data_IF_414818236033
#
_entry.id   IF_414818236033
#
_cell.length_a   1.000
_cell.length_b   1.000
_cell.length_c   1.000
_cell.angle_alpha   90.00
_cell.angle_beta   90.00
_cell.angle_gamma   90.00
#
_symmetry.space_group_name_H-M   'P 1'
#
loop_
_entity.id
_entity.type
_entity.pdbx_description
1 polymer ?
#
# COMPACT_ATOMS: atom_id res chain seq x y z
N UNK A 1 56.22 50.27 33.31
CA UNK A 1 55.27 51.05 33.85
C UNK A 1 53.76 50.86 33.16
N UNK A 2 52.99 50.79 34.30
CA UNK A 2 51.75 49.75 34.14
C UNK A 2 50.18 50.86 33.35
N UNK A 3 49.49 50.34 32.76
CA UNK A 3 48.04 50.66 32.08
C UNK A 3 47.70 51.77 31.62
N UNK A 4 46.58 52.13 30.87
CA UNK A 4 45.35 51.23 30.76
C UNK A 4 44.24 51.23 29.61
N UNK A 5 43.88 50.37 28.60
CA UNK A 5 42.52 50.95 28.59
C UNK A 5 42.46 51.42 26.79
N UNK A 6 42.01 51.04 25.88
CA UNK A 6 41.30 51.35 24.91
C UNK A 6 40.79 50.31 24.52
N UNK A 7 39.23 50.00 24.84
CA UNK A 7 38.14 48.99 23.99
C UNK A 7 37.62 49.71 22.39
N UNK A 8 37.91 49.35 21.58
CA UNK A 8 37.35 49.26 20.18
C UNK A 8 36.11 48.88 20.33
N UNK A 9 34.67 49.50 20.42
CA UNK A 9 33.59 49.68 19.73
C UNK A 9 33.10 48.55 19.16
N UNK A 10 32.40 47.97 19.84
CA UNK A 10 31.04 47.18 19.57
C UNK A 10 30.51 47.68 17.88
N UNK A 11 30.74 46.87 17.04
CA UNK A 11 29.57 46.69 15.51
C UNK A 11 28.30 46.30 15.89
N UNK A 12 26.97 46.85 15.84
CA UNK A 12 25.86 45.98 15.80
C UNK A 12 25.70 45.80 13.74
N UNK A 13 25.84 44.44 14.28
CA UNK A 13 25.49 43.80 13.13
C UNK A 13 23.44 43.37 13.01
N UNK A 14 22.76 44.34 12.46
CA UNK A 14 21.06 44.17 12.90
C UNK A 14 20.82 43.29 12.08
N UNK A 15 19.81 42.64 12.66
CA UNK A 15 19.51 41.10 12.51
C UNK A 15 18.93 40.60 10.95
N UNK A 16 19.44 39.39 10.59
CA UNK A 16 18.05 38.95 9.76
C UNK A 16 18.39 37.57 10.09
N UNK A 17 17.16 36.61 10.85
CA UNK A 17 16.77 35.43 10.94
C UNK A 17 16.91 34.59 9.81
N UNK A 18 18.40 33.63 10.35
CA UNK A 18 18.80 32.63 9.26
C UNK A 18 17.58 31.66 10.99
N UNK A 19 16.46 32.00 10.44
CA UNK A 19 15.15 31.06 10.69
C UNK A 19 15.61 29.86 9.70
N UNK A 20 16.29 28.77 9.75
CA UNK A 20 16.59 27.67 9.26
C UNK A 20 15.46 26.83 9.88
N UNK A 21 14.37 26.74 8.47
CA UNK A 21 13.31 25.41 8.84
C UNK A 21 14.56 24.57 8.88
N UNK A 22 14.83 23.86 10.02
CA UNK A 22 14.66 22.55 10.20
C UNK A 22 14.47 21.71 8.37
N UNK A 23 15.53 21.21 7.63
CA UNK A 23 15.10 20.55 6.50
C UNK A 23 13.95 19.30 7.02
N UNK A 24 12.67 20.42 5.72
CA UNK A 24 11.87 19.40 6.01
C UNK A 24 12.05 18.12 5.30
N UNK A 25 12.13 16.91 6.11
CA UNK A 25 12.14 15.74 5.56
C UNK A 25 10.95 15.51 4.67
N UNK A 26 11.40 16.12 3.23
CA UNK A 26 10.01 15.66 2.59
C UNK A 26 9.92 14.49 2.43
N UNK A 27 9.23 13.87 3.33
CA UNK A 27 8.65 12.87 3.03
C UNK A 27 8.13 12.62 1.84
N UNK A 28 8.89 12.49 0.67
CA UNK A 28 8.29 11.73 -0.75
C UNK A 28 6.95 10.70 -0.23
N UNK A 29 5.91 11.58 -0.24
CA UNK A 29 4.51 10.94 -0.25
C UNK A 29 4.68 9.53 -1.26
N UNK A 30 4.57 8.91 -0.30
CA UNK A 30 4.80 7.11 -1.79
C UNK A 30 3.73 7.18 -2.68
N UNK A 31 3.81 7.51 -3.86
CA UNK A 31 3.04 7.43 -5.19
C UNK A 31 2.14 6.64 -5.12
N UNK A 32 1.05 6.54 -5.14
CA UNK A 32 -0.09 5.36 -4.53
C UNK A 32 -0.46 4.73 -5.78
N UNK A 33 0.63 4.38 -6.52
CA UNK A 33 0.68 3.71 -7.67
C UNK A 33 1.20 2.33 -7.66
N UNK A 34 2.21 2.11 -6.69
CA UNK A 34 2.70 0.86 -6.40
C UNK A 34 2.57 0.42 -5.34
N UNK A 35 2.03 0.98 -4.23
CA UNK A 35 1.64 0.29 -2.81
C UNK A 35 0.99 -1.22 -3.00
N UNK A 36 1.64 -2.06 -3.36
CA UNK A 36 0.70 -3.57 -2.87
C UNK A 36 -0.16 -3.66 -1.78
N UNK A 37 -1.35 -3.74 -2.60
CA UNK A 37 -2.78 -4.20 -1.62
C UNK A 37 -1.90 -5.29 -0.37
N UNK A 38 -1.25 -4.99 0.90
CA UNK A 38 -1.22 -5.58 1.52
C UNK A 38 -2.44 -6.59 2.03
N UNK A 39 -3.22 -7.38 1.71
CA UNK A 39 -4.22 -8.19 1.74
C UNK A 39 -3.27 -9.28 3.08
N UNK A 40 -3.86 -9.07 4.10
CA UNK A 40 -3.20 -9.23 5.31
C UNK A 40 -3.53 -11.20 4.83
N UNK A 41 -2.67 -12.11 4.03
CA UNK A 41 -2.71 -12.86 3.43
C UNK A 41 -3.30 -14.11 4.23
N UNK A 42 -2.56 -13.93 5.90
CA UNK A 42 -2.75 -14.98 6.80
C UNK A 42 -3.94 -14.84 7.25
N UNK A 43 -4.33 -13.69 7.61
CA UNK A 43 -5.78 -13.60 7.80
C UNK A 43 -6.94 -14.03 6.92
N UNK A 44 -6.82 -13.83 5.76
CA UNK A 44 -7.19 -14.41 4.74
C UNK A 44 -7.64 -15.90 4.51
N UNK A 45 -6.09 -16.66 4.63
CA UNK A 45 -6.06 -18.00 4.79
C UNK A 45 -6.62 -18.50 5.85
N UNK A 46 -6.69 -17.98 7.14
CA UNK A 46 -7.08 -18.47 8.41
C UNK A 46 -8.67 -18.33 8.14
N UNK A 47 -9.11 -17.48 7.64
CA UNK A 47 -10.92 -17.36 7.26
C UNK A 47 -11.02 -18.26 6.33
N UNK A 48 -10.44 -18.59 5.13
CA UNK A 48 -10.66 -19.61 4.30
C UNK A 48 -10.88 -20.78 4.78
N UNK A 49 -10.09 -21.34 6.04
CA UNK A 49 -10.07 -22.29 6.73
C UNK A 49 -11.23 -22.50 7.73
N UNK A 50 -11.66 -21.51 8.21
CA UNK A 50 -12.55 -21.77 9.19
C UNK A 50 -14.53 -21.53 8.19
N UNK A 51 -13.88 -21.41 7.11
CA UNK A 51 -15.31 -21.33 6.36
C UNK A 51 -16.37 -22.46 6.11
N UNK A 52 -17.49 -22.30 5.59
CA UNK A 52 -17.97 -23.96 4.88
C UNK A 52 -17.53 -24.71 4.44
N UNK A 53 -16.67 -25.83 4.46
CA UNK A 53 -16.01 -26.87 3.56
C UNK A 53 -17.37 -27.15 2.63
N UNK A 54 -18.47 -27.56 2.56
CA UNK A 54 -19.20 -27.28 1.16
C UNK A 54 -19.74 -26.51 0.17
N UNK A 55 -18.99 -25.01 0.82
CA UNK A 55 -18.95 -24.55 0.12
C UNK A 55 -17.48 -24.59 -1.19
N UNK A 56 -17.38 -24.24 -2.53
CA UNK A 56 -16.22 -24.37 -3.52
C UNK A 56 -15.40 -23.04 -3.16
N UNK A 57 -14.19 -23.71 -2.89
CA UNK A 57 -12.76 -22.40 -2.15
C UNK A 57 -12.76 -21.34 -3.13
N UNK A 58 -12.55 -21.66 -4.93
CA UNK A 58 -12.93 -20.40 -5.39
C UNK A 58 -13.87 -19.19 -5.07
N UNK A 59 -15.49 -19.76 -4.95
CA UNK A 59 -16.03 -18.81 -4.04
C UNK A 59 -15.95 -18.40 -3.09
N UNK A 60 -15.73 -19.25 -2.03
CA UNK A 60 -15.23 -18.24 -0.85
C UNK A 60 -13.87 -17.47 -1.02
N UNK A 61 -12.69 -17.75 -1.59
CA UNK A 61 -11.66 -16.49 -2.42
C UNK A 61 -12.57 -15.15 -2.86
N UNK A 62 -13.22 -15.28 -3.81
CA UNK A 62 -14.03 -14.64 -4.58
C UNK A 62 -15.12 -13.48 -3.47
N UNK A 63 -16.03 -14.22 -2.75
CA UNK A 63 -16.39 -13.37 -1.58
C UNK A 63 -15.46 -12.74 -0.43
N UNK A 64 -14.21 -13.22 -0.25
CA UNK A 64 -13.72 -12.44 0.36
C UNK A 64 -12.47 -11.17 -0.09
N UNK A 65 -12.46 -11.27 -1.34
CA UNK A 65 -11.92 -10.18 -2.15
C UNK A 65 -12.90 -8.94 -2.83
N UNK A 66 -14.24 -9.76 -3.20
CA UNK A 66 -15.23 -8.38 -2.47
C UNK A 66 -15.48 -8.09 -1.46
N UNK A 67 -15.39 -8.46 -0.31
CA UNK A 67 -15.71 -7.98 0.71
C UNK A 67 -14.75 -6.57 0.87
N UNK A 68 -13.62 -6.51 0.70
CA UNK A 68 -12.54 -5.60 0.83
C UNK A 68 -12.15 -4.69 -0.73
N UNK A 69 -13.08 -5.05 -1.77
CA UNK A 69 -13.23 -4.07 -2.76
C UNK A 69 -13.33 -2.41 -2.23
N UNK A 70 -14.09 -2.39 -1.76
CA UNK A 70 -14.42 -0.65 -1.49
C UNK A 70 -13.12 0.06 -1.22
N UNK A 71 -12.68 -0.16 -0.42
CA UNK A 71 -11.68 0.78 0.25
C UNK A 71 -10.40 -0.35 -0.59
N UNK A 72 -10.34 -0.31 -1.31
CA UNK A 72 -9.46 -0.99 -2.66
C UNK A 72 -9.27 -0.80 -4.16
N UNK A 73 -10.42 -0.03 -4.38
CA UNK A 73 -10.93 0.82 -5.74
C UNK A 73 -9.74 1.19 -6.65
N UNK A 74 -9.12 0.76 -7.37
CA UNK A 74 -7.84 0.65 -8.49
C UNK A 74 -6.57 0.72 -8.41
N UNK A 75 -6.43 -0.52 -7.24
CA UNK A 75 -5.57 -1.11 -6.52
C UNK A 75 -5.34 -2.10 -7.04
N UNK A 76 -3.65 -2.41 -7.27
CA UNK A 76 -3.60 -3.77 -7.37
C UNK A 76 -3.80 -5.06 -6.72
N UNK A 77 -3.96 -5.91 -7.34
CA UNK A 77 -4.02 -7.51 -6.55
C UNK A 77 -3.10 -8.14 -6.72
N UNK A 78 -2.65 -8.92 -5.63
CA UNK A 78 -1.18 -9.73 -5.39
C UNK A 78 -1.67 -10.57 -7.25
N UNK A 79 -0.45 -11.22 -7.54
CA UNK A 79 -0.68 -12.23 -8.71
C UNK A 79 -0.79 -13.96 -8.31
N UNK A 80 -1.95 -13.86 -9.39
CA UNK A 80 -2.36 -15.57 -9.14
C UNK A 80 -1.18 -16.42 -8.21
N UNK A 81 0.64 -16.41 -8.74
CA UNK A 81 0.99 -17.04 -8.08
C UNK A 81 1.63 -17.14 -6.62
N UNK A 82 1.04 -15.93 -6.30
CA UNK A 82 1.78 -15.04 -5.12
C UNK A 82 0.40 -15.53 -3.69
N UNK A 83 -0.68 -15.38 -4.78
CA UNK A 83 -2.28 -15.45 -3.52
C UNK A 83 -2.11 -16.90 -3.52
N UNK A 84 -1.60 -18.06 -4.02
CA UNK A 84 -1.68 -19.56 -4.26
C UNK A 84 -0.60 -19.51 -2.87
N UNK A 85 0.58 -19.23 -3.06
CA UNK A 85 1.66 -19.23 -2.42
C UNK A 85 0.97 -19.08 -0.47
N UNK A 86 0.09 -18.01 -0.66
CA UNK A 86 0.50 -17.38 0.46
C UNK A 86 -0.87 -18.12 1.17
N UNK A 87 -1.95 -18.15 0.47
CA UNK A 87 -3.47 -18.79 0.49
C UNK A 87 -2.81 -20.39 0.85
N UNK A 88 -2.10 -21.03 0.42
CA UNK A 88 -1.86 -22.32 0.19
C UNK A 88 -3.11 -23.48 -0.75
N UNK A 89 -3.54 -22.37 -1.58
CA UNK A 89 -4.39 -22.97 -2.34
C UNK A 89 -4.07 -23.43 -3.49
N UNK A 90 -4.29 -24.30 -4.64
CA UNK A 90 -4.24 -24.13 -6.21
C UNK A 90 -4.62 -23.34 -6.86
N UNK A 91 -3.32 -22.82 -7.67
CA UNK A 91 -3.25 -21.54 -8.77
C UNK A 91 -4.44 -21.69 -9.95
N UNK A 92 -5.09 -22.91 -9.81
CA UNK A 92 -6.35 -22.85 -10.97
C UNK A 92 -7.64 -22.70 -9.92
N UNK A 93 -7.36 -23.01 -8.78
CA UNK A 93 -8.65 -21.81 -7.93
C UNK A 93 -8.66 -20.32 -7.51
N UNK A 94 -7.35 -20.43 -7.29
CA UNK A 94 -7.11 -18.76 -7.37
C UNK A 94 -7.98 -17.95 -8.97
N UNK A 95 -7.41 -18.96 -9.86
CA UNK A 95 -7.94 -17.84 -11.74
C UNK A 95 -8.93 -17.86 -11.50
N UNK A 96 -9.70 -19.06 -11.04
CA UNK A 96 -11.33 -19.50 -11.09
C UNK A 96 -11.98 -18.23 -10.35
N UNK A 97 -11.61 -18.01 -9.20
CA UNK A 97 -11.83 -16.77 -8.37
C UNK A 97 -11.64 -15.36 -8.92
N UNK A 98 -10.77 -15.20 -9.35
CA UNK A 98 -10.00 -14.38 -10.25
C UNK A 98 -11.16 -14.19 -11.32
N UNK A 99 -11.40 -14.89 -12.09
CA UNK A 99 -12.18 -14.80 -13.41
C UNK A 99 -13.57 -14.68 -13.15
N UNK A 100 -13.98 -15.35 -11.90
CA UNK A 100 -15.58 -14.86 -11.74
C UNK A 100 -15.66 -13.43 -11.01
N UNK A 101 -14.94 -12.82 -10.42
CA UNK A 101 -14.70 -11.47 -10.32
C UNK A 101 -14.79 -10.55 -10.98
N UNK A 102 -13.89 -11.11 -12.30
CA UNK A 102 -13.57 -10.02 -13.50
C UNK A 102 -14.88 -10.11 -14.54
N UNK A 103 -15.60 -11.21 -14.45
CA UNK A 103 -16.67 -10.96 -15.01
C UNK A 103 -18.09 -10.25 -14.30
N UNK A 104 -17.56 -9.97 -12.56
CA UNK A 104 -18.34 -9.03 -11.92
C UNK A 104 -18.39 -7.56 -12.46
N UNK A 105 -17.17 -7.19 -13.13
CA UNK A 105 -16.51 -5.91 -13.19
C UNK A 105 -15.96 -5.22 -11.50
N UNK A 106 -15.78 -6.26 -10.50
CA UNK A 106 -15.00 -5.93 -9.38
C UNK A 106 -13.37 -5.86 -9.80
N UNK A 107 -13.10 -6.47 -10.54
CA UNK A 107 -11.27 -6.47 -10.85
C UNK A 107 -11.53 -6.20 -12.42
N UNK A 108 -10.38 -5.71 -12.58
CA UNK A 108 -9.72 -5.29 -14.47
C UNK A 108 -8.43 -6.32 -14.43
N UNK A 109 -8.36 -6.96 -15.39
CA UNK A 109 -6.87 -7.46 -15.74
C UNK A 109 -6.44 -6.77 -17.01
N UNK A 110 -5.07 -5.84 -16.93
CA UNK A 110 -4.26 -5.18 -17.68
C UNK A 110 -3.24 -5.96 -17.94
N UNK A 111 -3.07 -6.01 -19.33
CA UNK A 111 -2.05 -7.16 -20.37
C UNK A 111 -0.90 -6.49 -19.51
N UNK A 112 0.13 -7.28 -18.78
CA UNK A 112 1.16 -7.18 -18.33
C UNK A 112 1.33 -6.09 -17.25
N UNK A 113 0.18 -5.50 -17.32
CA UNK A 113 -0.18 -4.44 -15.41
C UNK A 113 -0.04 -5.84 -14.36
N UNK A 114 -1.09 -6.12 -14.65
CA UNK A 114 -1.81 -7.13 -13.82
C UNK A 114 -3.31 -7.00 -13.28
N UNK A 115 -3.38 -7.50 -12.23
CA UNK A 115 -5.10 -7.24 -11.78
C UNK A 115 -5.33 -6.73 -10.85
N UNK A 116 -6.37 -5.58 -11.05
CA UNK A 116 -6.68 -4.65 -10.28
C UNK A 116 -8.21 -4.00 -10.01
N UNK A 117 -8.49 -3.83 -8.86
CA UNK A 117 -9.74 -3.57 -8.16
C UNK A 117 -10.10 -2.54 -9.29
N UNK A 118 -11.92 -2.80 -9.67
CA UNK A 118 -11.97 -1.88 -10.67
C UNK A 118 -12.15 -0.40 -10.35
N UNK A 119 -11.94 0.67 -10.87
CA UNK A 119 -11.81 2.48 -10.21
C UNK A 119 -13.41 3.13 -10.76
N UNK A 120 -14.45 2.45 -10.52
CA UNK A 120 -15.19 3.14 -11.34
C UNK A 120 -16.26 3.16 -10.03
#
# INVERSE_FOLDING_TARGET
MIHPGSIPKRVEALGADDGSPLAETVLLEPTPADTPVVIDLAFARARLMRSDPRRPLYRQLADMIRKIEAPHRGVRLPTERRLAQELRIARVTVRKALADLEREGIIQRRQGAGTYFASD
#
